data_IF_156802458634
#
_entry.id   IF_156802458634
#
_cell.length_a   1.000
_cell.length_b   1.000
_cell.length_c   1.000
_cell.angle_alpha   90.00
_cell.angle_beta   90.00
_cell.angle_gamma   90.00
#
_symmetry.space_group_name_H-M   'P 1'
#
loop_
_entity.id
_entity.type
_entity.pdbx_description
1 polymer ?
#
# COMPACT_ATOMS: atom_id res chain seq x y z
N UNK A 1 -4.63 -63.74 -36.81
CA UNK A 1 -3.95 -63.86 -35.64
C UNK A 1 -2.66 -64.12 -34.92
N UNK A 2 -1.95 -62.93 -34.38
CA UNK A 2 -2.52 -62.16 -33.64
C UNK A 2 -1.42 -61.08 -33.64
N UNK A 3 -1.84 -59.66 -33.93
CA UNK A 3 -1.26 -58.37 -33.13
C UNK A 3 -0.95 -58.81 -31.71
N UNK A 4 0.42 -58.59 -31.34
CA UNK A 4 0.69 -57.96 -29.75
C UNK A 4 1.10 -56.29 -29.80
N UNK A 5 0.58 -55.36 -29.54
CA UNK A 5 0.65 -54.49 -29.00
C UNK A 5 1.64 -54.23 -27.46
N UNK A 6 2.82 -53.69 -27.66
CA UNK A 6 3.29 -53.55 -26.42
C UNK A 6 3.26 -51.69 -25.82
N UNK A 7 2.92 -51.12 -24.98
CA UNK A 7 2.42 -49.86 -24.46
C UNK A 7 3.26 -49.01 -24.29
N UNK A 8 2.77 -47.90 -24.29
CA UNK A 8 3.13 -47.02 -24.54
C UNK A 8 3.16 -46.51 -22.90
N UNK A 9 4.94 -46.26 -22.25
CA UNK A 9 5.20 -45.67 -20.92
C UNK A 9 4.99 -43.88 -20.93
N UNK A 10 3.80 -42.90 -20.78
CA UNK A 10 3.91 -41.88 -20.47
C UNK A 10 4.66 -41.08 -19.52
N UNK A 11 5.86 -40.93 -19.31
CA UNK A 11 6.39 -40.59 -18.04
C UNK A 11 6.15 -38.93 -18.32
N UNK A 12 5.15 -38.66 -17.38
CA UNK A 12 4.78 -37.58 -17.14
C UNK A 12 5.66 -37.07 -15.72
N UNK A 13 6.70 -35.74 -16.19
CA UNK A 13 7.97 -35.42 -15.93
C UNK A 13 6.83 -34.41 -15.17
N UNK A 14 6.88 -34.07 -13.89
CA UNK A 14 6.22 -33.63 -12.92
C UNK A 14 7.29 -31.76 -13.42
N UNK A 15 6.27 -31.37 -13.54
CA UNK A 15 6.76 -29.65 -13.74
C UNK A 15 6.63 -28.91 -12.00
N UNK A 16 7.44 -29.40 -11.10
CA UNK A 16 7.17 -28.82 -10.10
C UNK A 16 7.64 -27.85 -9.76
N UNK A 17 6.74 -26.94 -9.89
CA UNK A 17 6.80 -25.27 -9.80
C UNK A 17 8.29 -25.01 -9.17
N UNK A 18 9.25 -24.29 -10.16
CA UNK A 18 9.86 -23.59 -9.53
C UNK A 18 9.36 -22.43 -8.41
N UNK A 19 9.05 -22.21 -7.44
CA UNK A 19 8.97 -21.80 -6.20
C UNK A 19 10.03 -20.29 -6.63
N UNK A 20 9.61 -19.14 -7.07
CA UNK A 20 10.60 -18.05 -7.43
C UNK A 20 11.12 -17.82 -6.11
N UNK A 21 12.31 -18.12 -5.54
CA UNK A 21 13.25 -18.13 -4.54
C UNK A 21 13.74 -16.77 -4.71
N UNK A 22 12.92 -15.79 -3.81
CA UNK A 22 13.88 -14.22 -3.34
C UNK A 22 14.74 -14.28 -3.30
N UNK A 23 15.53 -13.20 -4.70
CA UNK A 23 16.95 -13.12 -4.83
C UNK A 23 17.06 -12.56 -3.55
N UNK A 24 18.29 -13.09 -2.74
CA UNK A 24 18.84 -12.13 -1.82
C UNK A 24 19.24 -10.69 -2.20
N UNK A 25 18.70 -9.69 -1.77
CA UNK A 25 19.25 -8.62 -2.50
C UNK A 25 19.99 -7.72 -1.59
N UNK A 26 21.14 -9.12 -0.93
CA UNK A 26 22.38 -8.48 -0.02
C UNK A 26 23.10 -7.14 -0.41
N UNK A 27 23.16 -7.51 -1.91
CA UNK A 27 23.95 -6.77 -2.65
C UNK A 27 23.70 -5.29 -3.34
N UNK A 28 22.38 -4.56 -2.69
CA UNK A 28 21.41 -3.84 -3.78
C UNK A 28 22.46 -2.65 -3.18
N UNK A 29 23.48 -1.83 -4.23
CA UNK A 29 23.92 -0.43 -3.92
C UNK A 29 23.19 0.54 -3.83
N UNK A 30 23.30 1.09 -2.64
CA UNK A 30 22.88 2.84 -2.27
C UNK A 30 22.70 3.53 -3.65
N UNK A 31 21.83 4.20 -4.21
CA UNK A 31 21.75 5.13 -5.18
C UNK A 31 21.06 4.56 -6.48
N UNK A 32 20.74 5.71 -7.90
CA UNK A 32 20.63 5.47 -8.89
C UNK A 32 18.84 5.90 -8.97
N UNK A 33 18.51 5.77 -9.94
CA UNK A 33 16.83 5.81 -10.72
C UNK A 33 15.90 4.48 -11.25
N UNK A 34 15.22 4.64 -11.03
CA UNK A 34 14.11 3.72 -11.69
C UNK A 34 13.08 4.10 -12.58
N UNK A 35 13.37 3.65 -13.61
CA UNK A 35 11.96 4.10 -14.84
C UNK A 35 10.92 3.14 -14.74
N UNK A 36 9.64 3.19 -14.55
CA UNK A 36 8.60 2.44 -14.38
C UNK A 36 7.73 3.07 -15.48
N UNK A 37 7.19 2.57 -16.30
CA UNK A 37 6.11 2.64 -17.13
C UNK A 37 4.58 2.30 -17.05
N UNK A 38 3.32 3.15 -17.31
CA UNK A 38 2.22 2.73 -17.23
C UNK A 38 1.53 3.02 -18.80
N UNK A 39 0.62 2.53 -19.33
CA UNK A 39 -0.62 3.13 -20.36
C UNK A 39 -1.35 4.51 -19.81
N UNK A 40 -2.24 3.88 -18.58
CA UNK A 40 -2.97 4.80 -18.08
C UNK A 40 -2.48 5.73 -17.12
N UNK A 41 -3.04 7.22 -17.38
CA UNK A 41 -3.00 8.04 -16.54
C UNK A 41 -3.02 7.85 -14.37
N UNK A 42 -2.52 8.51 -13.80
CA UNK A 42 -2.55 8.44 -12.28
C UNK A 42 -4.21 9.51 -12.45
N UNK A 43 -4.82 9.08 -11.73
CA UNK A 43 -6.02 10.34 -11.14
C UNK A 43 -5.93 10.77 -10.01
N UNK A 44 -5.39 10.08 -9.01
CA UNK A 44 -4.95 10.43 -7.62
C UNK A 44 -4.17 9.51 -6.72
N UNK A 45 -3.38 10.07 -5.64
CA UNK A 45 -2.26 8.93 -4.92
C UNK A 45 -2.91 9.01 -3.56
N UNK A 46 -4.24 9.89 -3.40
CA UNK A 46 -4.72 9.74 -1.83
C UNK A 46 -5.23 8.23 -1.54
N UNK A 47 -4.61 8.10 -0.91
CA UNK A 47 -4.80 6.42 -0.48
C UNK A 47 -6.12 6.07 -0.10
N UNK A 48 -7.19 7.21 0.25
CA UNK A 48 -8.51 7.15 0.61
C UNK A 48 -9.50 6.60 -0.33
N UNK A 49 -8.96 7.39 -1.78
CA UNK A 49 -9.48 7.48 -3.12
C UNK A 49 -8.84 6.14 -3.72
N UNK A 50 -7.55 6.48 -3.75
CA UNK A 50 -7.03 5.59 -5.21
C UNK A 50 -7.74 4.03 -5.08
N UNK A 51 -8.23 3.73 -6.18
CA UNK A 51 -8.44 2.18 -5.85
C UNK A 51 -7.85 1.57 -7.30
N UNK A 52 -7.04 1.74 -8.36
CA UNK A 52 -6.15 1.06 -9.26
C UNK A 52 -5.41 0.32 -9.31
N UNK A 53 -4.94 -0.04 -9.72
CA UNK A 53 -3.79 -1.27 -9.19
C UNK A 53 -2.41 -0.98 -9.95
N UNK A 54 -2.23 0.58 -10.92
CA UNK A 54 -1.16 1.40 -10.89
C UNK A 54 -0.59 2.38 -10.06
N UNK A 55 -2.20 2.89 -9.67
CA UNK A 55 -2.23 4.04 -8.36
C UNK A 55 -1.48 2.94 -6.85
N UNK A 56 -2.20 1.78 -7.04
CA UNK A 56 -1.98 1.03 -5.76
C UNK A 56 -0.07 0.91 -4.97
N UNK A 57 0.44 0.66 -6.41
CA UNK A 57 1.71 0.26 -6.28
C UNK A 57 2.53 1.62 -5.94
N UNK A 58 1.70 2.61 -6.46
CA UNK A 58 3.09 4.17 -6.21
C UNK A 58 2.09 4.83 -4.63
N UNK A 59 0.79 4.46 -4.50
CA UNK A 59 0.36 5.11 -3.13
C UNK A 59 1.16 3.83 -1.81
N UNK A 60 1.63 2.73 -2.12
CA UNK A 60 2.58 1.90 -0.85
C UNK A 60 4.19 2.72 -1.15
N UNK A 61 4.63 3.31 -2.13
CA UNK A 61 5.87 3.95 -1.89
C UNK A 61 5.79 5.27 -1.16
N UNK A 62 4.31 5.48 -1.01
CA UNK A 62 4.31 7.46 -0.18
C UNK A 62 4.10 6.79 0.99
N UNK A 63 2.77 5.76 1.52
CA UNK A 63 2.33 5.94 2.76
C UNK A 63 2.38 4.59 3.04
N UNK A 64 2.66 4.32 4.32
CA UNK A 64 2.65 3.27 5.01
C UNK A 64 1.05 3.06 5.97
N UNK A 65 1.35 1.77 6.33
CA UNK A 65 -0.15 1.60 7.12
C UNK A 65 0.39 0.31 8.59
N UNK A 66 -0.60 0.21 9.36
CA UNK A 66 -0.52 -0.47 10.86
C UNK A 66 0.14 -1.86 10.31
N UNK A 67 0.02 -2.67 9.33
CA UNK A 67 0.16 -3.74 8.85
C UNK A 67 0.69 -4.02 7.54
N UNK A 68 1.41 -4.84 6.91
CA UNK A 68 2.22 -4.97 5.63
C UNK A 68 2.31 -6.01 5.32
N UNK A 69 2.54 -6.25 4.43
CA UNK A 69 3.27 -8.05 3.78
C UNK A 69 4.56 -8.13 3.88
N UNK A 70 4.88 -8.84 3.76
CA UNK A 70 6.51 -9.30 3.67
C UNK A 70 6.38 -9.47 1.31
N UNK A 71 7.66 -8.69 1.24
CA UNK A 71 7.75 -8.71 0.06
C UNK A 71 7.54 -9.55 -0.72
N UNK A 72 6.43 -9.86 -1.93
CA UNK A 72 6.06 -10.63 -2.57
C UNK A 72 5.40 -12.11 -2.20
N UNK A 73 5.01 -12.14 -0.97
CA UNK A 73 3.79 -12.84 -0.12
C UNK A 73 2.48 -12.40 -0.05
N UNK A 74 2.14 -13.10 0.68
CA UNK A 74 0.62 -13.18 1.62
C UNK A 74 0.90 -13.03 3.40
N UNK A 75 2.25 -13.02 3.81
CA UNK A 75 2.62 -13.56 4.80
C UNK A 75 2.45 -12.01 5.39
N UNK A 76 1.70 -12.02 6.55
CA UNK A 76 1.59 -10.32 7.14
C UNK A 76 2.65 -10.25 8.09
N UNK A 77 3.20 -8.88 8.10
CA UNK A 77 3.93 -7.85 9.07
C UNK A 77 3.72 -6.73 9.45
N UNK A 78 3.76 -6.63 10.85
CA UNK A 78 3.49 -5.70 11.14
C UNK A 78 4.52 -3.91 10.71
N UNK A 79 4.28 -2.85 10.24
CA UNK A 79 4.80 -2.00 9.49
C UNK A 79 4.61 -0.60 10.33
N UNK A 80 4.18 -0.03 10.55
CA UNK A 80 3.97 1.03 11.65
C UNK A 80 3.30 0.91 12.54
N UNK A 81 2.55 0.03 12.97
CA UNK A 81 2.53 -1.22 14.36
C UNK A 81 4.15 -1.57 14.81
N UNK A 82 4.50 -1.37 16.29
CA UNK A 82 5.98 -1.91 16.44
C UNK A 82 4.75 -3.54 17.31
N UNK A 83 3.19 -3.00 17.66
CA UNK A 83 3.20 -4.55 18.41
C UNK A 83 1.24 -4.38 18.26
N UNK A 84 0.81 -5.23 18.65
CA UNK A 84 -0.77 -5.10 18.56
C UNK A 84 -1.22 -6.61 19.56
N UNK A 85 -2.06 -6.45 19.88
CA UNK A 85 -2.58 -7.67 20.65
C UNK A 85 -4.48 -7.96 20.81
N UNK A 86 -4.87 -8.48 20.42
CA UNK A 86 -6.37 -8.92 20.50
C UNK A 86 -6.85 -9.64 21.61
N UNK A 87 -7.76 -9.56 21.72
CA UNK A 87 -9.20 -10.05 23.18
C UNK A 87 -9.38 -11.29 22.80
N UNK A 88 -9.58 -12.03 23.80
CA UNK A 88 -9.93 -13.68 23.89
C UNK A 88 -11.51 -13.34 22.90
N UNK A 89 -11.67 -12.64 22.70
CA UNK A 89 -13.20 -13.02 21.91
C UNK A 89 -13.03 -12.13 20.39
N UNK A 90 -11.95 -11.91 20.27
CA UNK A 90 -11.37 -11.46 18.59
C UNK A 90 -11.60 -9.74 18.28
N UNK A 91 -12.54 -9.35 19.60
CA UNK A 91 -13.40 -7.89 19.15
C UNK A 91 -12.47 -6.78 19.38
N UNK A 92 -11.49 -6.69 19.86
CA UNK A 92 -10.64 -5.76 20.34
C UNK A 92 -9.33 -5.85 19.84
N UNK A 93 -8.54 -5.28 18.89
CA UNK A 93 -7.17 -4.81 18.83
C UNK A 93 -6.55 -3.58 19.45
N UNK A 94 -5.90 -4.01 19.67
CA UNK A 94 -4.72 -2.74 20.52
C UNK A 94 -3.66 -2.52 20.19
N UNK A 95 -3.57 -1.68 19.13
CA UNK A 95 -1.77 -1.41 18.41
C UNK A 95 -0.89 -0.61 19.19
N UNK A 96 0.16 -0.89 19.44
CA UNK A 96 1.18 0.18 19.58
C UNK A 96 1.93 0.45 18.67
N UNK A 97 2.48 1.69 18.51
CA UNK A 97 2.83 2.35 17.17
C UNK A 97 4.42 2.61 17.56
N UNK A 98 4.94 2.64 16.65
CA UNK A 98 6.59 3.00 16.13
C UNK A 98 6.27 4.47 16.86
N UNK A 99 7.51 5.03 17.87
CA UNK A 99 7.64 6.02 17.97
C UNK A 99 8.94 6.71 16.89
N UNK A 100 8.56 8.22 17.00
CA UNK A 100 10.02 8.79 16.05
C UNK A 100 9.60 8.98 14.74
N UNK A 101 8.87 7.97 14.23
CA UNK A 101 8.49 7.94 12.96
C UNK A 101 7.60 9.66 12.20
N UNK A 102 8.24 9.98 11.19
CA UNK A 102 8.11 11.36 10.97
C UNK A 102 7.41 11.25 9.44
N UNK A 103 6.15 12.25 9.58
CA UNK A 103 5.98 12.21 7.88
C UNK A 103 6.71 12.81 6.83
N UNK A 104 6.57 13.26 5.56
CA UNK A 104 7.44 13.59 4.56
C UNK A 104 7.97 15.35 5.01
N UNK A 105 6.97 16.19 5.68
CA UNK A 105 7.24 16.96 5.88
C UNK A 105 7.85 17.36 7.22
N UNK A 106 8.29 16.54 7.93
CA UNK A 106 9.27 16.31 9.22
C UNK A 106 7.91 15.85 10.76
N UNK A 107 6.85 16.72 10.38
CA UNK A 107 5.48 16.17 11.35
C UNK A 107 5.91 14.47 12.04
N UNK A 108 5.64 14.31 13.82
CA UNK A 108 5.39 13.15 13.75
C UNK A 108 4.54 12.46 13.78
N UNK A 109 4.41 11.33 13.38
CA UNK A 109 3.04 10.49 13.87
C UNK A 109 2.86 10.16 14.63
N UNK A 110 1.37 10.08 15.13
CA UNK A 110 0.94 9.70 16.63
C UNK A 110 -0.50 8.99 15.71
N UNK A 111 -1.12 7.80 16.96
CA UNK A 111 -2.18 7.59 16.90
C UNK A 111 -3.43 8.17 16.52
N UNK A 112 -3.17 9.52 16.72
CA UNK A 112 -4.47 10.70 16.55
C UNK A 112 -4.71 10.87 15.00
N UNK A 113 -3.20 10.51 14.02
CA UNK A 113 -3.25 10.38 12.36
C UNK A 113 -4.18 8.97 12.13
N UNK A 114 -3.81 7.77 13.19
CA UNK A 114 -4.74 6.56 12.78
C UNK A 114 -5.75 6.60 12.60
N UNK A 115 -6.42 7.07 14.09
CA UNK A 115 -8.03 7.94 13.53
C UNK A 115 -8.50 8.43 13.14
N UNK A 116 -7.76 9.26 12.61
CA UNK A 116 -8.19 10.53 11.60
C UNK A 116 -8.45 9.79 9.81
N UNK A 117 -7.12 8.94 9.75
CA UNK A 117 -7.26 8.08 8.37
C UNK A 117 -8.20 6.95 8.49
N UNK A 118 -8.87 6.40 9.27
CA UNK A 118 -9.86 5.32 9.38
C UNK A 118 -11.20 5.83 9.44
N UNK A 119 -11.73 7.39 10.18
CA UNK A 119 -12.67 7.97 10.22
C UNK A 119 -12.68 8.61 9.08
N UNK A 120 -11.55 9.54 8.21
CA UNK A 120 -11.76 9.64 6.62
C UNK A 120 -11.84 8.66 5.81
N UNK A 121 -11.40 7.71 5.87
CA UNK A 121 -11.70 6.50 4.94
C UNK A 121 -13.09 6.34 4.68
N UNK A 122 -13.96 6.27 6.16
CA UNK A 122 -15.03 5.46 6.11
C UNK A 122 -16.51 6.93 6.19
N UNK A 123 -15.75 7.51 6.19
CA UNK A 123 -16.94 9.42 5.81
C UNK A 123 -17.57 9.08 4.12
N UNK A 124 -18.66 9.16 4.98
CA UNK A 124 -19.18 8.84 3.00
C UNK A 124 -19.33 10.40 2.30
N UNK A 125 -18.82 11.68 2.75
CA UNK A 125 -18.18 12.64 2.14
C UNK A 125 -16.70 12.06 1.36
N UNK A 126 -16.27 11.71 2.09
CA UNK A 126 -15.18 11.50 1.12
C UNK A 126 -15.26 10.06 0.03
N UNK A 127 -16.32 10.03 0.29
CA UNK A 127 -16.58 9.06 -0.81
C UNK A 127 -15.72 7.81 -1.30
N UNK A 128 -14.92 6.82 -0.54
CA UNK A 128 -13.73 6.04 -0.55
C UNK A 128 -14.53 5.00 -1.16
N UNK A 129 -14.06 4.33 -1.73
CA UNK A 129 -14.15 2.60 -2.71
C UNK A 129 -14.02 2.07 -1.89
N UNK A 130 -13.28 2.27 -0.63
CA UNK A 130 -12.36 1.45 0.42
C UNK A 130 -13.25 1.20 2.03
N UNK A 131 -14.35 2.46 1.81
CA UNK A 131 -14.98 2.00 3.09
C UNK A 131 -15.55 1.13 3.23
N UNK A 132 -16.14 0.72 2.51
CA UNK A 132 -16.47 -0.98 2.73
C UNK A 132 -16.13 -2.18 3.69
N UNK A 133 -14.67 -2.02 3.49
CA UNK A 133 -13.23 -2.65 4.27
C UNK A 133 -13.46 -2.91 5.61
N UNK A 134 -13.99 -1.42 5.96
CA UNK A 134 -13.77 -1.36 7.42
C UNK A 134 -15.38 -1.69 8.30
N UNK A 135 -16.80 -1.76 7.63
CA UNK A 135 -17.22 -2.39 8.01
C UNK A 135 -17.70 -3.46 8.97
N UNK A 136 -16.61 -3.80 9.73
CA UNK A 136 -16.38 -4.22 10.83
C UNK A 136 -16.34 -3.38 12.10
N UNK A 137 -15.75 -2.34 11.61
CA UNK A 137 -15.61 -1.35 13.06
C UNK A 137 -16.40 -0.93 13.92
N UNK A 138 -16.43 -0.87 14.93
CA UNK A 138 -17.90 -0.32 15.63
C UNK A 138 -18.10 1.12 15.56
N UNK A 139 -19.28 1.83 15.14
CA UNK A 139 -19.60 2.82 14.75
C UNK A 139 -19.54 3.04 13.36
N UNK A 140 -18.97 2.20 12.79
CA UNK A 140 -19.15 2.01 10.85
C UNK A 140 -20.53 2.58 10.22
N UNK A 141 -21.38 1.78 11.00
CA UNK A 141 -22.98 2.06 10.16
C UNK A 141 -23.13 3.06 10.40
N UNK A 142 -23.18 4.00 11.86
CA UNK A 142 -23.78 4.94 12.20
C UNK A 142 -22.77 6.10 11.23
N UNK A 143 -21.87 6.06 11.00
CA UNK A 143 -20.76 6.90 10.51
C UNK A 143 -21.17 6.62 8.67
N UNK A 144 -21.65 5.48 8.19
CA UNK A 144 -21.47 5.78 6.60
C UNK A 144 -23.43 5.64 6.46
N UNK A 145 -23.73 6.22 7.54
CA UNK A 145 -25.38 6.65 7.60
C UNK A 145 -24.92 8.93 7.85
N UNK A 146 -24.52 8.57 8.17
CA UNK A 146 -24.01 10.14 8.48
C UNK A 146 -24.81 10.76 9.59
N UNK A 147 -24.66 9.41 10.82
CA UNK A 147 -25.52 9.76 11.88
C UNK A 147 -24.33 9.94 13.22
N UNK A 148 -22.91 9.98 12.83
CA UNK A 148 -21.75 9.92 13.36
C UNK A 148 -20.72 10.07 12.46
N UNK A 149 -20.23 11.38 13.10
CA UNK A 149 -18.50 11.80 12.57
C UNK A 149 -17.26 11.08 12.49
N UNK A 150 -17.27 10.52 13.51
CA UNK A 150 -16.15 9.52 14.61
C UNK A 150 -16.30 7.92 14.54
N UNK A 151 -16.02 7.02 14.45
CA UNK A 151 -15.83 5.49 14.44
C UNK A 151 -15.62 5.27 16.15
N UNK A 152 -17.28 5.03 16.48
CA UNK A 152 -17.00 5.16 17.52
C UNK A 152 -16.05 3.76 18.45
N UNK A 153 -15.80 3.04 17.36
CA UNK A 153 -14.46 1.70 17.58
C UNK A 153 -12.93 2.86 17.88
N UNK A 154 -13.06 3.67 17.28
CA UNK A 154 -11.47 4.15 17.53
C UNK A 154 -11.05 4.66 18.53
N UNK A 155 -10.27 4.15 19.62
CA UNK A 155 -9.85 4.66 20.39
C UNK A 155 -8.34 5.12 20.95
N UNK A 156 -8.33 6.36 20.83
CA UNK A 156 -6.42 7.07 21.07
C UNK A 156 -6.53 6.65 22.80
N UNK A 157 -5.40 5.93 23.06
CA UNK A 157 -5.50 5.78 24.51
C UNK A 157 -4.05 6.63 24.53
N UNK A 158 -2.91 7.11 24.31
CA UNK A 158 -1.98 7.40 24.07
C UNK A 158 -1.49 7.91 23.02
N UNK A 159 -0.37 8.88 22.48
CA UNK A 159 0.13 9.04 21.07
C UNK A 159 0.34 8.21 20.25
N UNK A 160 0.79 6.59 21.49
CA UNK A 160 1.52 5.63 20.44
C UNK A 160 1.05 4.54 20.99
N UNK A 161 -0.42 4.74 21.16
CA UNK A 161 -1.04 3.93 21.55
C UNK A 161 -2.85 3.51 20.71
N UNK A 162 -3.60 3.05 20.13
CA UNK A 162 -4.71 2.79 19.69
C UNK A 162 -5.75 1.45 19.75
N UNK A 163 -6.61 1.94 20.34
CA UNK A 163 -7.34 0.53 20.44
C UNK A 163 -8.62 1.17 19.47
N UNK A 164 -8.51 -0.23 18.45
CA UNK A 164 -10.04 -0.52 17.63
C UNK A 164 -10.43 -1.82 18.02
N UNK A 165 -11.65 -1.49 18.52
CA UNK A 165 -13.28 -2.28 18.96
C UNK A 165 -13.92 -2.56 17.37
N UNK A 166 -14.34 -3.81 17.08
CA UNK A 166 -14.80 -4.52 15.92
C UNK A 166 -16.72 -4.36 16.78
N UNK A 167 -17.70 -4.18 15.95
CA UNK A 167 -18.94 -5.36 16.39
C UNK A 167 -19.00 -6.31 16.04
N UNK A 168 -18.38 -7.16 14.96
CA UNK A 168 -18.44 -8.89 15.71
C UNK A 168 -16.67 -8.60 14.88
N UNK A 169 -16.63 -9.74 15.70
CA UNK A 169 -15.63 -10.76 15.25
C UNK A 169 -14.98 -10.65 14.14
N UNK A 170 -13.91 -10.62 13.22
CA UNK A 170 -13.64 -10.63 11.40
C UNK A 170 -11.97 -10.69 11.57
N UNK A 171 -11.92 -12.15 11.24
CA UNK A 171 -10.64 -12.73 10.58
C UNK A 171 -9.68 -12.10 10.28
N UNK A 172 -10.42 -11.24 9.43
CA UNK A 172 -9.97 -10.39 7.95
C UNK A 172 -9.01 -9.01 8.37
N UNK A 173 -9.72 -8.81 9.78
CA UNK A 173 -9.36 -7.32 10.51
C UNK A 173 -8.20 -6.89 10.10
N UNK A 174 -6.54 -7.65 10.51
CA UNK A 174 -5.42 -7.17 10.18
C UNK A 174 -5.01 -7.14 8.64
N UNK A 175 -4.92 -8.22 7.72
CA UNK A 175 -5.08 -7.86 6.36
C UNK A 175 -6.22 -6.47 5.90
N UNK A 176 -7.25 -6.26 6.50
CA UNK A 176 -7.68 -4.75 6.45
C UNK A 176 -6.54 -3.54 6.49
N UNK A 177 -6.42 -4.12 7.78
CA UNK A 177 -4.99 -2.75 8.20
C UNK A 177 -3.80 -2.91 7.58
N UNK A 178 -3.96 -3.73 6.04
CA UNK A 178 -2.65 -3.91 5.35
C UNK A 178 -2.77 -3.35 4.17
N UNK A 179 -4.47 -3.15 4.17
CA UNK A 179 -4.56 -2.63 2.48
C UNK A 179 -4.09 -1.13 2.74
N UNK A 180 -4.12 -0.57 1.30
CA UNK A 180 -4.01 0.89 1.15
C UNK A 180 -4.85 1.99 1.75
N UNK A 181 -6.01 1.20 1.80
CA UNK A 181 -7.22 2.18 2.39
C UNK A 181 -6.79 2.71 3.85
N UNK A 182 -5.94 1.50 4.48
CA UNK A 182 -6.13 2.03 5.41
C UNK A 182 -4.51 2.81 5.73
N UNK A 183 -3.76 3.20 5.00
CA UNK A 183 -2.28 3.95 4.96
C UNK A 183 -3.06 5.64 5.95
N UNK A 184 -1.77 5.51 7.16
CA UNK A 184 -1.81 7.10 7.80
C UNK A 184 -1.57 8.20 6.96
N UNK A 185 -2.39 9.08 7.16
CA UNK A 185 -2.10 10.54 6.52
C UNK A 185 -2.26 11.72 7.73
N UNK A 186 -1.59 12.93 7.42
CA UNK A 186 -1.67 14.24 8.01
C UNK A 186 -3.04 14.65 8.32
N UNK A 187 -3.58 14.91 9.29
CA UNK A 187 -4.68 15.27 9.16
C UNK A 187 -4.60 16.92 8.62
N UNK A 188 -3.67 18.08 9.06
CA UNK A 188 -3.34 19.12 8.62
C UNK A 188 -3.35 19.53 7.30
N UNK A 189 -2.36 18.19 6.60
CA UNK A 189 -2.32 18.70 5.26
C UNK A 189 -3.34 17.94 4.50
N UNK A 190 -4.04 16.49 4.63
CA UNK A 190 -5.16 16.67 3.91
C UNK A 190 -6.48 17.70 4.12
N UNK A 191 -6.29 18.33 5.13
CA UNK A 191 -7.49 19.91 5.17
C UNK A 191 -6.98 20.71 4.37
N UNK A 192 -5.47 21.23 4.21
CA UNK A 192 -4.96 22.04 3.80
C UNK A 192 -5.26 22.19 2.20
N UNK A 193 -5.25 20.94 1.63
CA UNK A 193 -5.47 20.71 0.31
C UNK A 193 -6.58 20.43 -0.43
N UNK A 194 -7.49 19.58 0.56
CA UNK A 194 -8.68 19.19 0.74
C UNK A 194 -8.70 18.12 -0.65
N UNK A 195 -9.87 17.77 -1.70
CA UNK A 195 -9.94 17.38 -2.73
C UNK A 195 -8.56 17.00 -3.63
N UNK A 196 -7.60 17.81 -3.75
CA UNK A 196 -6.56 17.74 -4.32
C UNK A 196 -5.24 17.23 -3.19
N UNK A 197 -5.48 17.19 -2.34
CA UNK A 197 -4.49 16.12 -1.69
C UNK A 197 -3.57 14.72 -2.12
N UNK A 198 -4.25 14.27 -3.01
CA UNK A 198 -4.05 13.40 -4.09
C UNK A 198 -3.24 13.82 -4.67
N UNK A 199 -2.81 15.02 -4.93
CA UNK A 199 -1.57 15.83 -5.78
C UNK A 199 -0.33 16.39 -4.92
N UNK A 200 -0.73 16.50 -3.80
CA UNK A 200 0.18 16.82 -2.62
C UNK A 200 0.19 15.80 -1.77
N UNK A 201 0.54 14.71 -1.75
CA UNK A 201 0.43 13.30 -1.38
C UNK A 201 1.73 13.94 -0.29
N UNK A 202 0.88 13.82 1.01
CA UNK A 202 2.00 13.43 2.00
C UNK A 202 2.12 12.68 3.28
N UNK A 203 3.31 11.19 3.10
CA UNK A 203 3.01 9.93 3.72
C UNK A 203 4.26 9.74 4.78
N UNK A 204 4.25 8.71 5.30
CA UNK A 204 5.50 8.03 6.00
C UNK A 204 6.12 7.14 5.10
N UNK A 205 6.38 7.17 3.49
CA UNK A 205 6.90 6.05 3.08
C UNK A 205 8.02 6.22 2.66
N UNK A 206 8.94 5.31 2.14
CA UNK A 206 10.09 5.26 1.40
C UNK A 206 10.30 6.92 0.62
N UNK A 207 9.50 6.96 -0.14
CA UNK A 207 9.25 8.06 -1.42
C UNK A 207 8.32 8.91 -1.16
N UNK A 208 8.85 10.24 -1.35
CA UNK A 208 7.89 11.64 -1.23
C UNK A 208 7.86 12.14 -2.84
N UNK A 209 6.78 12.63 -3.46
CA UNK A 209 5.98 13.08 -4.45
C UNK A 209 7.18 14.31 -4.66
N UNK A 210 7.89 14.26 -5.51
CA UNK A 210 8.88 15.41 -5.58
C UNK A 210 8.41 16.46 -6.78
N UNK A 211 7.84 15.62 -8.50
CA UNK A 211 6.87 16.34 -8.98
C UNK A 211 6.48 15.41 -9.63
N UNK A 212 5.15 16.28 -10.60
CA UNK A 212 4.04 15.55 -11.05
C UNK A 212 3.98 16.27 -12.32
N UNK A 213 3.70 16.10 -13.52
CA UNK A 213 3.40 16.10 -15.40
C UNK A 213 2.54 15.90 -14.80
N UNK A 214 0.83 16.05 -15.07
CA UNK A 214 -0.25 15.46 -15.57
C UNK A 214 -0.27 14.91 -16.98
N UNK A 215 -0.43 13.76 -17.14
CA UNK A 215 -0.50 13.06 -18.55
C UNK A 215 0.80 12.17 -18.69
N UNK A 216 2.08 12.77 -18.30
CA UNK A 216 3.38 12.67 -19.17
C UNK A 216 4.12 11.82 -17.67
N UNK A 217 4.36 11.95 -16.60
CA UNK A 217 4.97 11.61 -15.63
C UNK A 217 4.88 12.20 -13.82
N UNK A 218 5.50 11.25 -13.25
CA UNK A 218 5.63 11.37 -11.74
C UNK A 218 6.97 11.32 -11.15
N UNK A 219 7.80 12.17 -10.57
CA UNK A 219 9.11 11.47 -9.71
C UNK A 219 8.94 11.36 -8.24
N UNK A 220 9.36 10.65 -7.99
CA UNK A 220 9.40 10.44 -6.43
C UNK A 220 10.34 10.34 -6.23
N UNK A 221 10.85 10.58 -5.33
CA UNK A 221 12.54 11.11 -4.53
C UNK A 221 12.47 10.45 -3.28
N UNK A 222 13.59 9.65 -3.26
CA UNK A 222 13.97 8.94 -1.48
C UNK A 222 13.18 10.00 -0.19
N UNK A 223 12.46 9.26 0.27
CA UNK A 223 12.84 10.01 1.49
C UNK A 223 14.51 9.57 2.64
N UNK A 224 14.78 10.25 2.46
CA UNK A 224 15.72 10.59 3.79
C UNK A 224 15.77 10.11 4.92
N UNK A 225 14.60 10.63 5.55
CA UNK A 225 14.05 10.02 6.77
C UNK A 225 13.33 8.60 6.99
N UNK A 226 13.32 7.88 6.08
CA UNK A 226 12.36 6.56 6.30
C UNK A 226 12.50 5.93 7.32
N UNK A 227 11.90 5.36 7.82
CA UNK A 227 12.06 4.53 9.17
C UNK A 227 12.29 3.10 9.36
N UNK A 228 11.86 2.36 7.82
CA UNK A 228 12.70 1.57 7.79
C UNK A 228 14.50 1.21 7.55
N UNK A 229 15.04 0.91 8.58
CA UNK A 229 16.59 0.87 8.26
C UNK A 229 16.81 -0.18 6.97
N UNK A 230 18.24 0.63 6.20
CA UNK A 230 18.39 -0.01 4.85
C UNK A 230 17.89 0.04 3.55
N UNK A 231 16.84 0.60 3.65
CA UNK A 231 16.03 0.64 2.50
C UNK A 231 15.16 2.26 2.21
N UNK A 232 14.97 3.08 1.27
CA UNK A 232 15.03 2.38 -0.09
C UNK A 232 16.49 2.80 -0.36
N UNK A 233 17.10 1.87 -1.28
CA UNK A 233 18.12 2.00 -1.96
C UNK A 233 17.92 2.50 -3.20
N UNK A 234 16.98 2.96 -3.97
CA UNK A 234 17.21 4.24 -4.95
C UNK A 234 16.64 5.17 -4.72
N UNK A 235 17.74 6.13 -5.25
CA UNK A 235 17.15 7.61 -4.80
C UNK A 235 16.07 8.19 -5.80
N UNK A 236 15.71 7.91 -6.44
CA UNK A 236 14.42 8.09 -7.65
C UNK A 236 13.63 7.40 -7.96
N UNK A 237 12.08 7.13 -8.18
CA UNK A 237 11.65 6.32 -9.10
C UNK A 237 11.02 7.44 -10.16
N UNK A 238 10.98 6.91 -11.42
CA UNK A 238 10.74 7.85 -12.36
C UNK A 238 8.98 6.98 -12.99
N UNK A 239 7.72 7.12 -12.81
CA UNK A 239 6.84 6.83 -13.13
C UNK A 239 6.25 7.69 -14.72
N UNK A 240 6.25 6.91 -16.05
CA UNK A 240 6.14 7.95 -17.14
C UNK A 240 4.85 6.60 -17.63
N UNK A 241 3.79 7.94 -17.50
CA UNK A 241 2.19 7.76 -18.19
C UNK A 241 2.11 7.61 -19.60
N UNK A 242 0.80 7.00 -20.11
CA UNK A 242 0.88 7.49 -21.36
C UNK A 242 1.38 6.17 -22.27
N UNK A 243 2.01 5.28 -22.52
CA UNK A 243 2.48 4.90 -23.11
C UNK A 243 2.54 3.14 -23.69
N UNK A 244 1.99 3.27 -24.67
CA UNK A 244 1.81 2.25 -25.41
C UNK A 244 2.83 0.75 -24.97
N UNK A 245 1.68 -0.72 -24.21
CA UNK A 245 2.45 -1.73 -23.65
C UNK A 245 3.83 -2.11 -24.69
N UNK A 246 3.55 -2.27 -26.31
CA UNK A 246 4.33 -2.46 -27.05
C UNK A 246 5.72 -1.57 -27.09
N UNK A 247 5.22 -0.34 -27.12
CA UNK A 247 6.29 1.04 -26.61
C UNK A 247 7.41 0.81 -25.65
N UNK A 248 6.59 0.25 -24.42
CA UNK A 248 7.21 0.30 -23.51
C UNK A 248 8.16 -0.77 -22.97
N UNK A 249 7.90 -2.25 -23.78
CA UNK A 249 8.49 -3.28 -24.21
C UNK A 249 9.55 -3.10 -24.92
N UNK A 250 9.83 -2.19 -25.97
CA UNK A 250 10.82 -1.89 -27.16
C UNK A 250 11.74 -0.91 -26.43
N UNK A 251 11.43 -0.42 -25.53
CA UNK A 251 12.49 0.68 -24.04
C UNK A 251 12.95 0.17 -23.38
N UNK A 252 12.22 -0.99 -22.55
CA UNK A 252 12.78 -2.18 -22.03
C UNK A 252 14.27 -2.73 -22.20
N UNK A 253 13.82 -2.95 -24.01
CA UNK A 253 14.82 -3.82 -24.43
C UNK A 253 16.24 -2.75 -24.94
N UNK A 254 15.61 -1.67 -24.91
CA UNK A 254 16.70 -0.30 -25.39
C UNK A 254 17.56 0.03 -23.93
N UNK A 255 17.32 -0.57 -22.76
CA UNK A 255 17.70 0.35 -21.69
C UNK A 255 16.95 1.60 -21.06
N UNK A 256 15.58 2.23 -21.67
CA UNK A 256 15.30 3.42 -21.41
C UNK A 256 13.85 3.10 -20.58
N UNK A 257 13.90 1.93 -20.17
CA UNK A 257 13.14 2.00 -19.20
C UNK A 257 13.56 0.56 -18.34
N UNK A 258 13.09 0.33 -17.20
CA UNK A 258 13.67 -0.76 -16.12
C UNK A 258 11.79 -1.70 -15.94
N UNK A 259 11.12 -0.95 -15.65
CA UNK A 259 9.99 -1.80 -15.16
C UNK A 259 8.76 -1.02 -16.25
N UNK A 260 8.20 -2.46 -17.17
CA UNK A 260 6.89 -2.46 -17.50
C UNK A 260 5.55 -2.37 -16.85
N UNK A 261 5.15 -1.44 -16.22
CA UNK A 261 4.14 -1.33 -14.94
C UNK A 261 3.12 -2.62 -15.32
N UNK A 262 2.52 -2.39 -16.44
CA UNK A 262 1.31 -2.57 -17.10
C UNK A 262 1.67 -4.28 -17.79
N UNK A 263 3.11 -5.33 -17.41
CA UNK A 263 3.55 -6.00 -17.44
C UNK A 263 4.13 -6.59 -18.74
N UNK A 264 4.32 -7.57 -19.72
CA UNK A 264 4.68 -7.72 -20.79
C UNK A 264 3.10 -8.40 -21.79
N UNK A 265 3.36 -7.17 -22.63
CA UNK A 265 1.90 -7.98 -23.77
C UNK A 265 1.86 -9.24 -23.94
N UNK A 266 1.32 -9.99 -24.49
CA UNK A 266 1.22 -10.98 -24.80
C UNK A 266 2.01 -11.52 -26.44
#
# INVERSE_FOLDING_TARGET
MKLTLTASALAIGAMLGTAAAAQDFTDAKQGGSMIVTYKDDVSTLDPAIGYDWQNWSMIKSLFDGLMDYEPGTTVLKKDLAEDYTISDDGMTFTFKLRQGVTFHNGREMTAEDVKYSLDRVTNPETQSPGAGFFGSIAGYDEMASGAATELSGVTVIDPYTIEIKLSRPDATFLHVMAINFSSVVPKEVVEEFGPDFGKHPVGTGAFYLADWTLGQSLTFARNEGYWHEGVPKLDQITFEIGLEPIVALLRLQQGEADIPGDGIPP
#
